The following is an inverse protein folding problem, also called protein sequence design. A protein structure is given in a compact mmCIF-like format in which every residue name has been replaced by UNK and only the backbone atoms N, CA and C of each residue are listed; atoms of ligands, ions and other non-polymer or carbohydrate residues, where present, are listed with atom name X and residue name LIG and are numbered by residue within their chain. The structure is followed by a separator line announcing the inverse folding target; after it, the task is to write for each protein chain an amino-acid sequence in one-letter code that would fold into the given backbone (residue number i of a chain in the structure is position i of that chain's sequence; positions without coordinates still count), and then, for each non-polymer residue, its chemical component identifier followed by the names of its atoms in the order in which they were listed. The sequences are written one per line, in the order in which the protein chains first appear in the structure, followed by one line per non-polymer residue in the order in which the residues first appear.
data_IF_378021885859
#
_entry.id   IF_378021885859
#
_cell.length_a   1.000
_cell.length_b   1.000
_cell.length_c   1.000
_cell.angle_alpha   90.00
_cell.angle_beta   90.00
_cell.angle_gamma   90.00
#
_symmetry.space_group_name_H-M   'P 1'
#
loop_
_entity.id
_entity.type
_entity.pdbx_description
1 polymer ?
#
# COMPACT_ATOMS: atom_id res chain seq x y z
N UNK A 1 -22.94 -12.39 5.68
CA UNK A 1 -22.13 -11.87 4.30
C UNK A 1 -22.05 -10.34 4.72
N UNK A 2 -21.83 -9.90 5.98
CA UNK A 2 -21.24 -8.58 6.32
C UNK A 2 -19.82 -8.27 6.87
N UNK A 3 -19.33 -9.21 6.94
CA UNK A 3 -18.48 -9.28 7.25
C UNK A 3 -16.87 -9.49 6.51
N UNK A 4 -17.55 -9.37 5.27
CA UNK A 4 -15.86 -9.35 4.27
C UNK A 4 -16.13 -8.12 3.72
N UNK A 5 -17.33 -6.95 3.13
CA UNK A 5 -16.83 -5.86 3.61
C UNK A 5 -16.39 -4.84 4.31
N UNK A 6 -16.51 -5.04 5.86
CA UNK A 6 -15.78 -4.65 6.91
C UNK A 6 -14.87 -4.42 6.51
N UNK A 7 -13.85 -6.05 6.02
CA UNK A 7 -12.97 -6.77 6.05
C UNK A 7 -12.30 -5.90 5.11
N UNK A 8 -12.75 -5.89 3.98
CA UNK A 8 -11.85 -5.07 2.80
C UNK A 8 -11.98 -3.45 3.10
N UNK A 9 -12.74 -2.99 3.85
CA UNK A 9 -12.77 -1.39 4.17
C UNK A 9 -11.50 -1.31 4.70
N UNK A 10 -11.46 -2.07 6.33
CA UNK A 10 -10.05 -1.59 6.89
C UNK A 10 -9.01 -2.03 6.20
N UNK A 11 -8.95 -3.20 5.57
CA UNK A 11 -7.91 -3.78 4.62
C UNK A 11 -7.21 -2.53 3.92
N UNK A 12 -8.37 -1.78 3.03
CA UNK A 12 -8.37 -0.41 2.64
C UNK A 12 -7.50 0.46 3.00
N UNK A 13 -8.35 0.99 4.08
CA UNK A 13 -7.93 2.04 4.79
C UNK A 13 -6.39 1.56 5.55
N UNK A 14 -5.80 0.52 5.74
CA UNK A 14 -4.36 0.11 6.33
C UNK A 14 -3.50 -0.02 5.29
N UNK A 15 -3.83 -0.60 4.05
CA UNK A 15 -3.06 -0.41 2.74
C UNK A 15 -2.86 0.56 2.82
N UNK A 16 -3.94 1.49 2.36
CA UNK A 16 -3.85 3.62 2.17
C UNK A 16 -2.46 3.84 3.09
N UNK A 17 -2.60 3.90 4.82
CA UNK A 17 -1.52 4.36 5.41
C UNK A 17 -0.48 3.73 5.49
N UNK A 18 -0.35 2.40 5.32
CA UNK A 18 1.12 1.63 4.92
C UNK A 18 1.98 2.71 3.50
N UNK A 19 0.89 2.58 2.58
CA UNK A 19 1.48 3.67 1.08
C UNK A 19 1.72 4.84 1.26
N UNK A 20 1.29 5.42 2.16
CA UNK A 20 0.87 7.28 1.99
C UNK A 20 2.72 7.11 3.27
N UNK A 21 3.03 5.97 4.26
CA UNK A 21 4.00 5.96 5.22
C UNK A 21 5.36 6.02 3.98
N UNK A 22 5.37 5.22 2.56
CA UNK A 22 6.06 5.38 2.27
C UNK A 22 6.12 5.96 0.87
N UNK A 23 6.83 7.40 1.09
CA UNK A 23 7.04 8.44 0.22
C UNK A 23 7.15 8.07 -1.15
N UNK A 24 8.60 6.81 -1.62
CA UNK A 24 8.22 6.73 -2.93
C UNK A 24 7.71 5.58 -3.67
N UNK A 25 6.45 4.98 -2.41
CA UNK A 25 5.63 3.57 -3.14
C UNK A 25 6.59 2.81 -2.56
N UNK A 26 6.01 1.72 -2.65
CA UNK A 26 6.25 0.34 -2.30
C UNK A 26 6.60 -0.72 -3.62
N UNK A 27 7.31 -1.12 -3.43
CA UNK A 27 7.53 -2.47 -4.83
C UNK A 27 6.53 -3.37 -4.34
N UNK A 28 6.24 -4.02 -5.39
CA UNK A 28 5.63 -5.22 -5.13
C UNK A 28 5.85 -6.50 -3.99
N UNK A 29 7.21 -6.74 -4.43
CA UNK A 29 7.95 -7.70 -3.47
C UNK A 29 7.75 -7.31 -1.96
N UNK A 30 8.15 -6.28 -1.66
CA UNK A 30 7.92 -6.00 -0.29
C UNK A 30 6.56 -5.02 -0.22
N UNK A 31 5.76 -5.13 -0.62
CA UNK A 31 4.69 -4.77 -0.36
C UNK A 31 3.53 -5.79 0.90
N UNK A 32 3.44 -6.84 1.01
CA UNK A 32 3.56 -7.78 1.77
C UNK A 32 3.90 -7.75 2.85
N UNK A 33 5.35 -7.59 2.74
CA UNK A 33 6.11 -7.33 4.12
C UNK A 33 5.97 -5.84 5.19
N UNK A 34 5.81 -4.99 4.51
CA UNK A 34 5.32 -3.78 4.75
C UNK A 34 4.06 -3.25 5.09
N UNK A 35 3.28 -4.16 4.62
CA UNK A 35 1.96 -4.32 5.52
C UNK A 35 2.08 -5.02 6.40
N UNK A 36 2.62 -6.12 6.71
CA UNK A 36 2.14 -6.92 7.55
C UNK A 36 3.29 -5.96 9.05
N UNK A 37 4.42 -5.03 8.50
CA UNK A 37 5.16 -4.96 9.77
C UNK A 37 3.91 -3.47 10.22
N UNK A 38 3.23 -3.17 9.54
CA UNK A 38 2.42 -1.67 9.94
C UNK A 38 1.35 -2.10 10.76
N UNK A 39 0.64 -3.49 9.97
CA UNK A 39 -0.69 -3.82 10.51
C UNK A 39 -0.40 -5.35 11.97
N UNK A 40 0.63 -5.35 11.55
CA UNK A 40 1.02 -6.58 12.69
C UNK A 40 0.14 -7.94 12.32
N UNK A 41 -0.29 -7.93 10.80
CA UNK A 41 -1.07 -8.81 10.38
C UNK A 41 -0.86 -9.01 8.58
N UNK A 42 -0.64 -10.46 8.54
CA UNK A 42 -1.06 -10.66 6.89
C UNK A 42 -1.99 -10.11 6.48
N UNK A 43 -1.67 -9.81 4.77
CA UNK A 43 -2.70 -9.15 3.97
C UNK A 43 -3.91 -10.23 3.55
N UNK A 44 -5.08 -10.16 4.00
CA UNK A 44 -5.83 -11.21 4.14
C UNK A 44 -6.67 -11.33 2.79
N UNK A 45 -5.91 -11.11 1.35
CA UNK A 45 -6.49 -11.47 0.02
C UNK A 45 -7.09 -12.44 -0.53
N UNK A 46 -6.64 -13.79 0.03
CA UNK A 46 -7.22 -15.20 0.05
C UNK A 46 -8.05 -14.74 0.68
N UNK A 47 -8.80 -14.68 1.83
CA UNK A 47 -10.11 -14.59 2.54
C UNK A 47 -11.12 -13.78 2.02
N UNK A 48 -10.64 -12.47 1.47
CA UNK A 48 -11.46 -11.78 0.53
C UNK A 48 -11.97 -12.20 -0.93
N UNK A 49 -11.20 -13.34 -1.32
CA UNK A 49 -11.89 -14.21 -2.29
C UNK A 49 -10.51 -13.82 -3.69
N UNK A 50 -9.84 -13.23 -3.44
CA UNK A 50 -8.49 -12.61 -4.24
C UNK A 50 -7.72 -14.14 -4.58
N UNK A 51 -6.99 -14.28 -5.74
CA UNK A 51 -6.25 -15.34 -6.14
C UNK A 51 -4.57 -14.94 -5.89
N UNK A 52 -4.03 -13.95 -6.48
CA UNK A 52 -3.06 -12.97 -5.93
C UNK A 52 -2.92 -11.88 -5.37
N UNK A 53 -2.18 -10.85 -5.05
CA UNK A 53 -1.91 -9.38 -4.41
C UNK A 53 -2.43 -8.36 -5.56
N UNK A 54 -1.43 -9.35 -6.55
CA UNK A 54 -1.83 -8.29 -7.94
C UNK A 54 -3.26 -8.33 -8.22
N UNK A 55 -4.11 -9.24 -8.25
CA UNK A 55 -5.92 -9.19 -8.36
C UNK A 55 -6.58 -8.15 -7.52
N UNK A 56 -5.61 -8.60 -6.20
CA UNK A 56 -6.57 -7.34 -5.38
C UNK A 56 -6.47 -6.38 -5.42
N UNK A 57 -5.05 -5.51 -5.63
CA UNK A 57 -4.47 -4.41 -6.10
C UNK A 57 -5.38 -3.45 -7.44
N UNK A 58 -5.84 -4.51 -8.16
CA UNK A 58 -6.38 -4.34 -9.39
C UNK A 58 -7.73 -3.99 -8.88
N UNK A 59 -8.35 -4.74 -8.06
CA UNK A 59 -9.62 -4.60 -7.50
C UNK A 59 -10.16 -3.15 -6.74
N UNK A 60 -8.64 -2.76 -6.28
CA UNK A 60 -9.25 -1.52 -5.70
C UNK A 60 -8.48 -0.07 -6.93
N UNK A 61 -8.42 0.13 -7.30
CA UNK A 61 -7.67 1.09 -7.97
C UNK A 61 -8.03 2.84 -7.50
N UNK A 62 -8.83 3.05 -6.67
CA UNK A 62 -9.15 3.87 -5.65
C UNK A 62 -8.40 4.23 -4.80
N UNK A 63 -7.40 3.35 -4.44
CA UNK A 63 -6.97 3.26 -3.14
C UNK A 63 -5.10 3.33 -3.42
N UNK A 64 -4.79 2.09 -4.63
CA UNK A 64 -3.59 2.36 -4.84
C UNK A 64 -3.21 1.84 -6.28
N UNK A 65 -2.60 3.12 -6.51
CA UNK A 65 -1.62 3.20 -8.05
C UNK A 65 -0.55 2.40 -8.35
N UNK A 66 -0.66 1.68 -9.51
CA UNK A 66 0.85 1.10 -10.09
C UNK A 66 1.00 1.36 -10.82
N UNK A 67 2.61 1.66 -10.70
CA UNK A 67 3.53 2.48 -11.26
C UNK A 67 4.75 1.18 -11.95
N UNK A 68 4.69 0.87 -13.01
CA UNK A 68 6.05 0.27 -13.55
C UNK A 68 7.19 0.63 -13.43
N UNK A 69 8.03 0.77 -13.09
CA UNK A 69 9.47 1.56 -13.10
C UNK A 69 10.73 0.49 -13.57
N UNK A 70 11.01 0.45 -14.62
CA UNK A 70 11.65 -0.36 -15.40
C UNK A 70 10.92 -1.91 -15.49
N UNK A 71 11.67 -3.02 -14.28
CA UNK A 71 11.37 -4.31 -14.28
C UNK A 71 10.51 -4.63 -12.75
N UNK A 72 10.12 -3.32 -12.20
CA UNK A 72 9.74 -3.46 -11.07
C UNK A 72 8.20 -2.88 -10.69
N UNK A 73 7.09 -3.44 -10.19
CA UNK A 73 6.12 -2.71 -10.24
C UNK A 73 6.02 -2.37 -8.88
N UNK A 74 5.65 -0.94 -8.54
CA UNK A 74 5.76 -0.28 -7.70
C UNK A 74 4.18 0.20 -7.29
N UNK A 75 3.79 0.23 -5.64
CA UNK A 75 2.49 0.21 -5.37
C UNK A 75 2.65 1.81 -4.91
N UNK A 76 1.42 2.60 -5.53
CA UNK A 76 1.61 4.28 -4.37
C UNK A 76 0.31 4.05 -4.01
N UNK A 77 -0.17 4.95 -3.10
CA UNK A 77 -1.10 5.81 -2.55
C UNK A 77 -1.70 6.45 -3.62
N UNK A 78 -3.17 6.56 -3.74
CA UNK A 78 -3.61 6.93 -4.45
C UNK A 78 -4.20 8.36 -3.22
N UNK A 79 -3.41 9.66 -3.89
CA UNK A 79 -4.07 11.31 -3.58
C UNK A 79 -5.22 11.05 -3.29
N UNK A 80 -6.48 11.09 -3.24
CA UNK A 80 -7.65 11.97 -2.42
C UNK A 80 -7.79 12.97 -1.47
N UNK A 81 -8.85 13.97 -1.24
CA UNK A 81 -8.41 14.84 -0.95
C UNK A 81 -8.67 15.22 0.74
N UNK A 82 -8.68 14.08 1.21
CA UNK A 82 -8.62 14.24 2.86
C UNK A 82 -7.14 13.52 3.17
N UNK A 83 -6.43 12.65 1.51
CA UNK A 83 -5.20 11.96 2.42
C UNK A 83 -4.04 12.99 1.62
N UNK A 84 -4.43 13.77 0.70
CA UNK A 84 -3.28 14.62 -0.15
C UNK A 84 -2.45 15.72 0.62
N UNK A 85 -3.19 15.97 1.86
CA UNK A 85 -2.48 16.90 2.69
C UNK A 85 -1.08 16.02 3.49
N UNK A 86 -1.27 14.94 3.77
CA UNK A 86 -0.64 13.97 4.78
C UNK A 86 0.77 13.55 3.12
N UNK A 87 0.21 12.98 1.68
CA UNK A 87 1.46 13.05 1.28
C UNK A 87 2.06 13.68 1.01
N UNK A 88 1.78 15.41 0.77
CA UNK A 88 2.38 16.19 0.82
C UNK A 88 3.26 16.41 1.88
N UNK A 89 2.89 16.36 2.76
CA UNK A 89 3.58 16.09 4.31
C UNK A 89 4.87 15.38 4.53
N UNK A 90 4.18 13.98 3.96
CA UNK A 90 4.98 12.80 3.84
C UNK A 90 6.78 13.33 2.72
N UNK A 91 6.01 13.49 1.56
CA UNK A 91 6.97 14.00 0.39
C UNK A 91 7.95 15.00 0.99
N UNK A 92 7.63 15.88 1.77
CA UNK A 92 8.85 16.76 2.28
C UNK A 92 9.63 16.70 3.39
N UNK A 93 9.04 15.17 3.96
CA UNK A 93 10.28 14.72 5.06
C UNK A 93 11.22 14.78 4.56
N UNK A 94 12.58 15.01 4.93
CA UNK A 94 13.62 14.55 4.78
C UNK A 94 13.96 13.24 4.71
N UNK A 95 14.04 12.59 3.29
CA UNK A 95 14.54 11.01 3.95
C UNK A 95 15.62 11.21 4.41
N UNK A 96 15.98 10.09 5.98
CA UNK A 96 16.75 9.95 6.21
C UNK A 96 17.15 8.50 5.95
N UNK A 97 18.41 8.81 4.53
CA UNK A 97 18.40 8.19 3.16
C UNK A 97 18.81 6.62 4.55
N UNK A 98 18.78 5.53 3.64
CA UNK A 98 18.79 4.18 4.56
C UNK A 98 20.21 4.04 3.85
N UNK A 99 21.32 4.06 5.16
CA UNK A 99 22.69 3.99 4.50
C UNK A 99 22.36 2.77 3.69
N UNK A 100 23.21 3.01 2.51
CA UNK A 100 23.60 1.18 2.39
C UNK A 100 24.72 0.91 3.22
N UNK A 101 24.23 -0.30 3.83
CA UNK A 101 25.59 -1.02 4.54
C UNK A 101 25.88 -2.15 3.07
N UNK A 102 27.27 -1.44 2.91
CA UNK A 102 28.04 -2.15 1.83
C UNK A 102 28.43 -3.58 1.88
#
# INVERSE_FOLDING_TARGET
MADTDQQLKMVKSMLRATLISSKDGIPADTLLRDYEELTMEPLPFKSLGFSSLEEFIQSIPDVVEVIRNADVFVYKAVPCTKTQHVIELVRRQKSRGKRKTM
#
